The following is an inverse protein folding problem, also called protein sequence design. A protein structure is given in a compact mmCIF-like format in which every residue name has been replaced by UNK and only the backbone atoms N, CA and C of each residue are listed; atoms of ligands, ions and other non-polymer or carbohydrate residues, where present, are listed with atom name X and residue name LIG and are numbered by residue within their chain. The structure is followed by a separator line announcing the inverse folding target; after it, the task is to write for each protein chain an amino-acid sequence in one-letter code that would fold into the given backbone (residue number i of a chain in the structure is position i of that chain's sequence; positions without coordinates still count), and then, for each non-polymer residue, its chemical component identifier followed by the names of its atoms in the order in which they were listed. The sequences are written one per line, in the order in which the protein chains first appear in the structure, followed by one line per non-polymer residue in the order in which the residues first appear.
data_IF_022904450410
#
_entry.id   IF_022904450410
#
_cell.length_a   1.000
_cell.length_b   1.000
_cell.length_c   1.000
_cell.angle_alpha   90.00
_cell.angle_beta   90.00
_cell.angle_gamma   90.00
#
_symmetry.space_group_name_H-M   'P 1'
#
loop_
_entity.id
_entity.type
_entity.pdbx_description
1 polymer ?
#
# COMPACT_ATOMS: atom_id res chain seq x y z
N UNK A 1 -34.75 -22.06 -14.87
CA UNK A 1 -33.65 -22.48 -13.74
C UNK A 1 -32.67 -22.18 -14.55
N UNK A 2 -31.63 -21.00 -14.26
CA UNK A 2 -30.60 -20.80 -14.61
C UNK A 2 -29.63 -21.36 -14.02
N UNK A 3 -28.82 -22.40 -14.56
CA UNK A 3 -27.42 -23.20 -14.12
C UNK A 3 -26.63 -22.13 -13.38
N UNK A 4 -26.49 -22.11 -12.19
CA UNK A 4 -25.29 -21.46 -11.67
C UNK A 4 -24.53 -22.27 -11.72
N UNK A 5 -23.31 -22.01 -12.42
CA UNK A 5 -22.28 -22.68 -12.38
C UNK A 5 -20.81 -22.74 -11.37
N UNK A 6 -21.21 -23.56 -10.58
CA UNK A 6 -20.72 -23.32 -9.79
C UNK A 6 -18.77 -23.50 -10.18
N UNK A 7 -18.49 -22.08 -10.25
CA UNK A 7 -16.83 -21.85 -10.41
C UNK A 7 -15.81 -22.69 -9.00
N UNK A 8 -15.46 -23.55 -9.37
CA UNK A 8 -14.39 -24.66 -8.55
C UNK A 8 -13.26 -23.29 -8.16
N UNK A 9 -13.68 -23.27 -6.60
CA UNK A 9 -12.84 -22.19 -5.94
C UNK A 9 -11.54 -22.64 -5.90
N UNK A 10 -10.47 -22.25 -6.65
CA UNK A 10 -9.11 -22.44 -6.23
C UNK A 10 -8.56 -22.30 -4.88
N UNK A 11 -7.50 -22.53 -4.44
CA UNK A 11 -7.30 -22.64 -3.23
C UNK A 11 -5.84 -21.41 -3.48
N UNK A 12 -5.45 -20.91 -2.58
CA UNK A 12 -4.17 -19.71 -2.61
C UNK A 12 -3.04 -20.65 -2.77
N UNK A 13 -1.99 -20.77 -3.82
CA UNK A 13 -1.06 -21.51 -3.74
C UNK A 13 0.16 -21.32 -2.60
N UNK A 14 0.13 -20.60 -1.66
CA UNK A 14 0.89 -20.31 -0.78
C UNK A 14 0.14 -20.31 0.50
N UNK A 15 -0.82 -19.73 1.13
CA UNK A 15 -1.74 -20.40 2.16
C UNK A 15 -2.79 -21.00 2.43
N UNK A 16 -3.30 -21.54 1.47
CA UNK A 16 -4.26 -22.61 0.98
C UNK A 16 -5.74 -21.95 1.47
N UNK A 17 -5.55 -20.58 1.94
CA UNK A 17 -7.23 -19.43 1.32
C UNK A 17 -7.94 -19.61 0.47
N UNK A 18 -9.32 -20.03 0.28
CA UNK A 18 -9.99 -20.14 -0.83
C UNK A 18 -9.62 -19.19 -1.41
N UNK A 19 -9.98 -19.08 -2.83
CA UNK A 19 -10.07 -17.62 -3.87
C UNK A 19 -11.26 -17.08 -3.67
N UNK A 20 -11.61 -16.13 -3.48
CA UNK A 20 -12.57 -15.46 -3.39
C UNK A 20 -12.98 -14.33 -4.44
N UNK A 21 -13.64 -14.60 -6.05
CA UNK A 21 -13.71 -13.37 -6.97
C UNK A 21 -13.75 -11.81 -6.64
N UNK A 22 -14.44 -11.92 -5.33
CA UNK A 22 -14.82 -10.31 -4.92
C UNK A 22 -13.53 -10.16 -4.27
N UNK A 23 -12.64 -10.93 -3.91
CA UNK A 23 -11.48 -10.13 -3.33
C UNK A 23 -10.05 -10.27 -4.08
N UNK A 24 -10.47 -11.02 -5.43
CA UNK A 24 -9.16 -10.59 -6.38
C UNK A 24 -8.17 -11.72 -5.75
N UNK A 25 -7.29 -11.58 -6.55
CA UNK A 25 -6.49 -12.82 -6.65
C UNK A 25 -4.99 -12.21 -7.78
N UNK A 26 -3.61 -12.45 -7.54
CA UNK A 26 -3.16 -12.10 -8.49
C UNK A 26 -2.99 -13.29 -9.51
N UNK A 27 -2.11 -13.59 -10.48
CA UNK A 27 -1.54 -14.86 -11.26
C UNK A 27 -0.06 -14.13 -11.31
N UNK A 28 0.58 -15.49 -11.10
CA UNK A 28 2.04 -15.74 -10.83
C UNK A 28 2.58 -16.16 -12.59
N UNK A 29 4.02 -15.89 -12.78
CA UNK A 29 4.44 -16.11 -14.48
C UNK A 29 4.13 -17.55 -14.43
N UNK A 30 4.31 -18.45 -13.54
CA UNK A 30 4.17 -20.33 -13.17
C UNK A 30 2.19 -20.42 -13.66
N UNK A 31 1.82 -19.30 -13.81
CA UNK A 31 -0.06 -19.82 -13.91
C UNK A 31 -0.37 -20.29 -12.36
N UNK A 32 0.28 -20.40 -11.65
CA UNK A 32 -0.25 -20.10 -10.17
C UNK A 32 -0.93 -19.20 -9.48
N UNK A 33 -1.78 -19.30 -8.57
CA UNK A 33 -2.71 -17.98 -7.88
C UNK A 33 -2.46 -17.52 -6.55
N UNK A 34 -2.13 -16.69 -6.42
CA UNK A 34 -2.16 -16.03 -4.96
C UNK A 34 -3.25 -15.59 -4.10
N UNK A 35 -3.54 -15.58 -3.55
CA UNK A 35 -4.62 -14.22 -2.77
C UNK A 35 -4.61 -13.46 -2.25
N UNK A 36 -5.50 -12.18 -2.40
CA UNK A 36 -5.31 -10.68 -2.34
C UNK A 36 -4.50 -10.30 -0.89
N UNK A 37 -4.68 -11.27 0.05
CA UNK A 37 -4.15 -11.48 1.46
C UNK A 37 -2.16 -11.55 1.43
N UNK A 38 -2.21 -12.42 0.71
CA UNK A 38 -0.18 -13.35 0.39
C UNK A 38 -0.36 -12.10 -0.46
N UNK A 39 -0.39 -11.63 -1.65
CA UNK A 39 0.04 -10.63 -2.35
C UNK A 39 -0.07 -9.01 -1.80
N UNK A 40 -0.82 -8.44 -0.91
CA UNK A 40 -0.74 -7.72 -0.13
C UNK A 40 0.50 -7.45 1.15
N UNK A 41 1.07 -8.63 1.02
CA UNK A 41 2.10 -8.72 2.14
C UNK A 41 3.17 -8.78 1.37
N UNK A 42 3.58 -9.40 0.55
CA UNK A 42 4.42 -9.44 -0.92
C UNK A 42 4.21 -7.66 -1.45
N UNK A 43 3.93 -7.37 -1.63
CA UNK A 43 4.00 -5.70 -1.86
C UNK A 43 4.34 -4.59 -1.09
N UNK A 44 4.56 -4.66 0.30
CA UNK A 44 5.16 -4.12 0.92
C UNK A 44 6.74 -4.28 0.83
N UNK A 45 7.74 -4.87 0.29
CA UNK A 45 8.52 -4.97 -0.59
C UNK A 45 8.64 -4.46 -1.93
N UNK A 46 7.40 -5.26 -2.76
CA UNK A 46 7.46 -5.18 -4.00
C UNK A 46 6.22 -4.27 -4.44
N UNK A 47 6.41 -3.08 -4.07
CA UNK A 47 5.29 -2.55 -4.57
C UNK A 47 4.73 -2.14 -6.27
N UNK A 48 3.74 -1.47 -6.44
CA UNK A 48 2.82 -2.04 -7.64
C UNK A 48 3.22 -0.41 -8.40
N UNK A 49 3.57 -0.54 -9.71
CA UNK A 49 3.57 0.79 -10.18
C UNK A 49 2.98 1.09 -11.33
N UNK A 50 2.28 2.29 -11.27
CA UNK A 50 1.67 2.88 -12.11
C UNK A 50 2.36 3.72 -13.42
N UNK A 51 2.53 3.48 -14.59
CA UNK A 51 3.32 4.23 -15.92
C UNK A 51 2.72 4.76 -16.47
N UNK A 52 2.78 5.33 -17.79
CA UNK A 52 1.91 5.80 -18.87
C UNK A 52 2.99 5.74 -19.47
N UNK A 53 2.08 5.48 -20.95
CA UNK A 53 2.64 4.93 -22.35
C UNK A 53 2.75 6.20 -22.74
N UNK A 54 3.15 5.92 -23.91
CA UNK A 54 3.67 7.16 -25.07
C UNK A 54 1.96 8.12 -25.72
N UNK A 55 1.16 7.14 -25.49
CA UNK A 55 0.01 6.93 -25.92
C UNK A 55 -1.05 7.79 -24.60
N UNK A 56 -0.67 8.78 -23.32
CA UNK A 56 -0.88 8.81 -22.19
C UNK A 56 -2.13 7.59 -21.64
N UNK A 57 -1.89 6.46 -21.94
CA UNK A 57 -2.68 5.34 -21.22
C UNK A 57 -1.65 4.83 -20.17
N UNK A 58 -2.79 5.08 -18.95
CA UNK A 58 -1.87 4.27 -17.33
C UNK A 58 -1.77 2.64 -17.88
N UNK A 59 -0.33 2.45 -17.38
CA UNK A 59 0.13 1.16 -17.42
C UNK A 59 0.76 0.24 -16.34
N UNK A 60 -0.32 -0.39 -15.37
CA UNK A 60 0.37 -1.14 -14.35
C UNK A 60 0.79 -2.01 -14.38
N UNK A 61 2.41 -2.47 -13.71
CA UNK A 61 2.96 -3.07 -13.58
C UNK A 61 3.13 -3.43 -11.92
N UNK A 62 2.79 -4.58 -12.15
CA UNK A 62 2.57 -5.49 -10.66
C UNK A 62 3.86 -6.62 -10.51
N UNK A 63 5.10 -6.08 -9.73
CA UNK A 63 6.05 -7.12 -10.04
C UNK A 63 5.83 -8.48 -9.17
N UNK A 64 4.59 -8.60 -8.60
CA UNK A 64 4.32 -10.18 -8.23
C UNK A 64 4.12 -10.74 -9.47
N UNK A 65 3.06 -10.07 -10.56
CA UNK A 65 3.21 -11.29 -11.63
C UNK A 65 4.25 -11.85 -12.23
N UNK A 66 5.45 -11.23 -12.27
CA UNK A 66 6.67 -12.11 -12.73
C UNK A 66 7.30 -12.80 -11.73
N UNK A 67 6.84 -13.35 -10.66
CA UNK A 67 7.53 -14.47 -9.76
C UNK A 67 7.09 -15.40 -10.45
N UNK A 68 7.79 -16.61 -10.45
CA UNK A 68 7.59 -17.98 -9.64
C UNK A 68 6.43 -18.31 -8.12
N UNK A 69 6.15 -19.47 -8.19
CA UNK A 69 5.46 -19.87 -7.18
C UNK A 69 6.16 -19.69 -5.78
N UNK A 70 7.73 -20.32 -5.88
CA UNK A 70 8.96 -20.45 -5.50
C UNK A 70 9.24 -19.03 -5.03
N UNK A 71 9.92 -18.05 -5.90
CA UNK A 71 10.34 -16.45 -5.83
C UNK A 71 8.98 -16.06 -4.98
N UNK A 72 7.40 -15.98 -5.21
CA UNK A 72 6.48 -15.50 -4.89
C UNK A 72 6.90 -16.20 -3.25
N UNK A 73 6.84 -17.33 -2.79
CA UNK A 73 7.59 -17.45 -1.28
C UNK A 73 8.23 -16.84 -0.70
N UNK A 74 9.53 -16.77 -1.11
CA UNK A 74 10.44 -16.24 -0.81
C UNK A 74 9.99 -15.08 -0.87
N UNK A 75 9.49 -14.02 -1.03
CA UNK A 75 8.89 -12.55 -1.02
C UNK A 75 8.00 -12.54 0.01
N UNK A 76 7.11 -13.18 0.38
CA UNK A 76 6.46 -13.16 1.29
C UNK A 76 7.17 -13.78 2.68
N UNK A 77 7.99 -14.47 2.82
CA UNK A 77 8.95 -14.73 4.09
C UNK A 77 9.91 -13.26 4.33
N UNK A 78 10.18 -13.27 3.03
CA UNK A 78 10.85 -11.79 3.22
C UNK A 78 10.37 -10.42 3.71
N UNK A 79 8.82 -10.41 3.23
CA UNK A 79 8.25 -9.22 3.94
C UNK A 79 7.56 -9.43 4.65
N UNK A 80 7.46 -10.87 5.24
CA UNK A 80 6.72 -10.71 7.01
C UNK A 80 7.76 -10.51 7.87
N UNK A 81 9.45 -11.11 7.52
CA UNK A 81 10.50 -10.89 8.63
C UNK A 81 10.53 -9.51 8.31
N UNK A 82 10.10 -8.80 7.37
CA UNK A 82 10.43 -7.07 7.44
C UNK A 82 9.46 -6.06 8.27
N UNK A 83 8.46 -6.37 7.80
CA UNK A 83 7.25 -6.36 8.79
C UNK A 83 7.19 -6.25 10.43
N UNK A 84 7.78 -7.57 10.43
CA UNK A 84 8.02 -8.08 12.09
C UNK A 84 9.67 -7.20 12.94
N UNK A 85 10.64 -6.99 11.87
CA UNK A 85 11.52 -6.21 12.32
C UNK A 85 10.77 -4.53 12.51
N UNK A 86 9.93 -3.91 11.26
CA UNK A 86 9.52 -2.75 11.84
C UNK A 86 9.05 -2.58 12.73
N UNK A 87 7.97 -3.72 13.34
CA UNK A 87 7.16 -3.61 14.58
C UNK A 87 7.82 -3.57 15.65
N UNK A 88 9.07 -4.34 15.46
CA UNK A 88 10.04 -4.31 16.70
C UNK A 88 10.80 -3.36 17.15
N UNK A 89 11.09 -2.31 15.79
CA UNK A 89 11.66 -1.09 15.76
C UNK A 89 10.81 -0.02 16.40
N UNK A 90 9.59 -0.11 16.08
CA UNK A 90 8.69 0.72 16.22
C UNK A 90 7.47 0.90 17.16
N UNK A 91 7.46 -0.24 18.06
CA UNK A 91 6.55 -0.85 18.77
C UNK A 91 6.20 -0.22 19.42
N UNK A 92 6.19 1.11 19.83
CA UNK A 92 6.13 2.29 20.77
C UNK A 92 4.76 3.40 19.75
N UNK A 93 4.84 3.31 19.08
CA UNK A 93 3.91 3.41 18.07
C UNK A 93 2.67 2.63 18.11
N UNK A 94 1.55 3.51 17.96
CA UNK A 94 0.26 2.64 17.48
C UNK A 94 -0.02 1.94 16.01
N UNK A 95 0.33 3.15 14.87
CA UNK A 95 0.65 2.57 13.66
C UNK A 95 2.13 3.07 13.24
N UNK A 96 2.25 2.21 11.81
CA UNK A 96 3.27 2.58 11.04
C UNK A 96 2.78 2.32 9.72
N UNK A 97 2.77 3.47 8.85
CA UNK A 97 2.88 3.76 7.32
C UNK A 97 4.51 3.81 6.46
N UNK A 98 4.43 2.60 5.48
CA UNK A 98 5.86 2.84 4.96
C UNK A 98 5.07 3.71 3.97
N UNK A 99 5.95 4.94 2.86
CA UNK A 99 5.84 5.65 2.14
C UNK A 99 6.21 4.88 1.05
N UNK A 100 5.59 4.33 0.00
CA UNK A 100 6.15 3.83 -1.38
C UNK A 100 6.04 4.87 -2.69
N UNK A 101 5.56 6.18 -2.87
CA UNK A 101 5.93 7.05 -3.56
C UNK A 101 5.05 8.55 -3.34
N UNK A 102 5.30 9.36 -3.31
CA UNK A 102 4.92 10.82 -3.14
C UNK A 102 4.32 11.26 -4.02
N UNK A 103 3.29 12.01 -4.10
CA UNK A 103 2.73 13.21 -5.23
C UNK A 103 2.29 14.65 -4.04
N UNK A 104 2.72 15.90 -4.97
CA UNK A 104 2.56 16.96 -4.56
C UNK A 104 1.42 18.11 -5.44
N UNK A 105 0.61 18.33 -4.53
CA UNK A 105 -0.03 19.29 -5.48
C UNK A 105 0.07 20.46 -4.75
N UNK A 106 0.25 21.65 -5.85
CA UNK A 106 0.63 22.68 -5.78
C UNK A 106 -0.61 23.33 -5.09
N UNK A 107 -0.04 24.03 -3.84
CA UNK A 107 -1.07 25.14 -2.94
C UNK A 107 -1.26 26.54 -3.74
N UNK A 108 -2.41 27.06 -3.47
CA UNK A 108 -2.58 27.83 -3.79
C UNK A 108 -1.47 29.36 -3.14
N UNK A 109 -2.06 30.52 -3.56
CA UNK A 109 -1.48 31.88 -2.99
C UNK A 109 -0.80 32.14 -1.98
N UNK A 110 -1.69 31.40 -0.46
CA UNK A 110 -1.50 31.78 0.48
C UNK A 110 -2.13 30.02 1.14
N UNK A 111 -1.89 28.92 0.85
CA UNK A 111 -2.39 27.52 0.85
C UNK A 111 -0.91 26.99 0.55
N UNK A 112 -0.46 26.02 2.04
CA UNK A 112 1.09 25.56 1.72
C UNK A 112 0.26 24.12 0.97
N UNK A 113 1.57 23.38 0.18
CA UNK A 113 1.30 22.10 -0.77
C UNK A 113 0.56 21.12 -0.50
N UNK A 114 -0.20 20.13 -0.62
CA UNK A 114 -0.89 18.69 -0.44
C UNK A 114 -0.19 18.22 -0.61
N UNK A 115 0.37 17.09 0.06
CA UNK A 115 0.94 16.03 0.01
C UNK A 115 0.49 14.78 0.38
N UNK A 116 0.61 13.86 -0.43
CA UNK A 116 -0.21 12.22 -0.96
C UNK A 116 0.72 11.78 -0.71
N UNK A 117 1.39 10.97 0.40
CA UNK A 117 2.04 10.03 0.54
C UNK A 117 1.63 8.44 0.51
N UNK A 118 1.54 8.11 -1.17
CA UNK A 118 0.87 6.59 -0.90
C UNK A 118 1.82 6.02 -0.63
N UNK A 119 1.01 5.06 0.20
CA UNK A 119 1.89 3.57 0.54
C UNK A 119 0.42 2.78 1.22
N UNK A 120 1.41 1.72 1.87
CA UNK A 120 0.59 0.97 2.70
C UNK A 120 1.06 1.29 4.46
N UNK A 121 -0.13 0.65 5.38
CA UNK A 121 -0.47 0.60 6.93
C UNK A 121 0.35 -0.90 6.68
N UNK A 122 1.87 -0.79 7.47
CA UNK A 122 2.38 -1.44 8.26
C UNK A 122 1.70 -2.56 8.93
N UNK A 123 1.17 -1.90 9.96
CA UNK A 123 0.06 -2.31 11.36
C UNK A 123 -0.26 -0.87 12.14
N UNK A 124 -1.38 -1.07 13.02
CA UNK A 124 -2.63 -0.60 13.05
C UNK A 124 -3.82 0.33 12.63
N UNK A 125 -3.35 1.80 12.67
CA UNK A 125 -4.10 2.26 12.32
C UNK A 125 -4.24 3.73 11.80
N UNK A 126 -4.76 4.13 11.13
CA UNK A 126 -4.43 5.54 10.82
C UNK A 126 -6.25 6.47 10.38
N UNK A 127 -5.90 7.32 11.06
CA UNK A 127 -7.87 8.26 10.48
C UNK A 127 -7.76 9.84 10.57
N UNK A 128 -8.37 9.67 9.38
CA UNK A 128 -8.04 11.89 9.29
C UNK A 128 -8.10 12.44 10.37
N UNK A 129 -7.33 13.61 10.54
CA UNK A 129 -7.26 14.71 11.79
C UNK A 129 -6.03 13.88 12.75
N UNK A 130 -5.80 12.61 12.48
CA UNK A 130 -4.45 12.07 13.54
C UNK A 130 -3.24 12.97 13.23
N UNK A 131 -2.63 13.25 14.54
CA UNK A 131 -1.75 13.50 14.82
C UNK A 131 -0.37 12.46 14.37
N UNK A 132 0.38 12.83 13.70
CA UNK A 132 1.70 11.55 13.43
C UNK A 132 3.10 12.43 13.19
N UNK A 133 3.94 11.63 12.93
CA UNK A 133 5.44 11.86 12.52
C UNK A 133 5.53 11.34 11.40
N UNK A 134 6.43 12.16 10.25
CA UNK A 134 6.96 11.88 9.21
C UNK A 134 8.73 11.20 9.59
N UNK A 135 9.01 10.27 9.42
CA UNK A 135 10.25 10.23 9.85
C UNK A 135 10.93 9.90 8.14
N UNK A 136 11.87 11.16 8.16
CA UNK A 136 12.77 11.39 6.54
C UNK A 136 14.01 11.31 6.80
N UNK A 137 14.66 10.00 6.51
CA UNK A 137 16.41 10.65 6.37
C UNK A 137 17.23 10.54 8.00
N UNK A 138 16.46 9.99 9.08
CA UNK A 138 16.75 10.38 10.49
C UNK A 138 16.19 11.17 11.29
N UNK A 139 15.61 11.99 10.31
CA UNK A 139 14.69 13.10 10.95
C UNK A 139 13.28 12.54 11.35
N UNK A 140 12.83 13.28 12.18
CA UNK A 140 11.40 13.43 12.69
C UNK A 140 10.80 14.88 12.50
N UNK A 141 9.55 14.81 11.42
CA UNK A 141 8.58 16.05 11.61
C UNK A 141 7.33 15.75 11.83
N UNK A 142 6.46 16.76 13.20
CA UNK A 142 5.30 16.59 12.80
C UNK A 142 4.00 17.04 11.91
N UNK A 143 3.44 16.43 11.73
CA UNK A 143 2.58 16.58 10.92
C UNK A 143 0.83 16.11 11.68
N UNK A 144 -0.15 16.57 10.85
CA UNK A 144 -1.20 16.20 11.16
C UNK A 144 -2.21 15.64 9.28
N UNK A 145 -2.56 14.86 9.88
CA UNK A 145 -3.13 13.75 8.55
C UNK A 145 -4.55 14.87 8.30
N UNK A 146 -4.91 15.20 7.04
CA UNK A 146 -5.85 15.99 6.35
C UNK A 146 -6.78 15.13 5.91
N UNK A 147 -6.09 13.92 5.43
CA UNK A 147 -7.54 12.93 5.26
C UNK A 147 -6.75 11.60 4.65
N UNK A 148 -7.74 10.80 4.38
CA UNK A 148 -6.95 9.72 3.89
C UNK A 148 -7.42 9.17 2.71
N UNK A 149 -7.14 8.62 1.36
CA UNK A 149 -7.76 8.56 0.52
C UNK A 149 -7.35 6.75 0.02
N UNK A 150 -8.24 6.54 -0.56
CA UNK A 150 -8.03 5.01 -1.01
C UNK A 150 -7.36 5.41 -2.84
N UNK A 151 -6.78 4.28 -2.65
CA UNK A 151 -5.88 4.32 -3.72
C UNK A 151 -6.87 2.86 -4.81
N UNK A 152 -7.64 3.68 -5.89
CA UNK A 152 -8.25 2.97 -6.65
C UNK A 152 -7.09 1.93 -7.56
N UNK A 153 -7.10 0.73 -7.65
CA UNK A 153 -6.73 0.18 -8.88
C UNK A 153 -5.83 0.99 -9.80
N UNK A 154 -6.35 2.34 -10.21
CA UNK A 154 -5.97 3.49 -10.69
C UNK A 154 -5.68 4.77 -10.76
N UNK A 155 -5.49 4.40 -9.25
CA UNK A 155 -5.30 6.48 -9.13
C UNK A 155 -6.20 6.31 -7.53
N UNK A 156 -5.31 7.79 -7.05
CA UNK A 156 -6.04 8.42 -5.42
C UNK A 156 -7.94 8.28 -5.79
N UNK A 157 -8.68 7.47 -4.80
CA UNK A 157 -10.07 7.71 -5.44
C UNK A 157 -10.43 9.17 -4.42
N UNK A 158 -11.30 9.66 -4.60
CA UNK A 158 -12.15 10.98 -3.95
C UNK A 158 -13.07 10.74 -2.44
N UNK A 159 -13.25 9.89 -2.22
CA UNK A 159 -13.41 9.02 -0.86
C UNK A 159 -12.23 8.91 0.25
N UNK A 160 -12.26 9.85 1.52
CA UNK A 160 -12.13 9.47 2.80
C UNK A 160 -12.15 8.19 3.08
N UNK A 161 -11.22 6.86 3.63
CA UNK A 161 -10.83 6.07 3.92
C UNK A 161 -10.01 6.24 5.61
N UNK A 162 -10.40 5.32 6.49
CA UNK A 162 -9.34 4.59 7.21
C UNK A 162 -8.13 3.66 7.41
N UNK A 163 -6.93 4.40 6.81
CA UNK A 163 -5.99 3.51 6.74
C UNK A 163 -5.69 2.40 7.50
N UNK A 164 -6.37 0.85 6.91
CA UNK A 164 -6.14 -0.01 7.96
C UNK A 164 -4.77 -0.83 7.14
N UNK A 165 -4.54 -1.52 7.81
CA UNK A 165 -2.76 -2.86 7.88
C UNK A 165 -2.91 -3.32 6.21
N UNK A 166 -2.03 -3.40 5.51
CA UNK A 166 -2.24 -4.59 4.46
C UNK A 166 -2.91 -3.76 2.98
N UNK A 167 -3.72 -2.77 3.17
CA UNK A 167 -4.32 -1.92 2.27
C UNK A 167 -3.55 -1.10 1.90
N UNK A 168 -3.32 -0.60 0.30
CA UNK A 168 -2.59 0.97 0.24
C UNK A 168 -3.79 1.74 -0.10
N UNK A 169 -3.23 2.63 0.63
CA UNK A 169 -3.86 4.25 0.66
C UNK A 169 -2.91 5.43 0.64
N UNK A 170 -3.35 6.22 0.41
CA UNK A 170 -2.87 7.89 0.79
C UNK A 170 -3.18 8.55 1.84
N UNK A 171 -1.75 8.53 2.30
CA UNK A 171 -1.78 9.52 3.65
C UNK A 171 -2.07 11.00 3.14
N UNK A 172 -2.95 11.87 3.47
CA UNK A 172 -2.51 13.62 2.96
C UNK A 172 -2.46 14.30 4.27
N UNK A 173 -1.59 14.96 4.01
CA UNK A 173 -1.41 16.50 4.60
C UNK A 173 -0.82 17.47 4.25
N UNK A 174 -0.40 18.59 4.88
CA UNK A 174 0.34 20.14 4.05
C UNK A 174 1.05 20.16 5.29
N UNK A 175 2.18 21.16 4.50
CA UNK A 175 3.07 21.97 5.33
C UNK A 175 3.95 22.61 4.26
N UNK A 176 4.67 23.42 4.61
CA UNK A 176 5.15 24.70 3.75
C UNK A 176 6.80 23.94 3.89
N UNK A 177 7.48 23.04 4.93
CA UNK A 177 8.43 22.63 4.89
C UNK A 177 8.49 21.32 5.26
N UNK A 178 7.39 20.40 4.79
CA UNK A 178 7.90 18.82 4.76
C UNK A 178 8.31 18.17 4.13
N UNK A 179 9.37 17.77 3.86
CA UNK A 179 9.69 16.58 2.75
C UNK A 179 9.19 15.33 2.96
N UNK A 180 8.91 14.51 1.87
CA UNK A 180 8.50 13.28 2.04
C UNK A 180 8.53 12.53 0.48
N UNK A 181 9.86 11.85 1.07
CA UNK A 181 10.18 10.72 -0.17
C UNK A 181 9.66 9.04 -0.56
N UNK A 182 10.00 8.41 -1.25
CA UNK A 182 9.56 7.06 -1.24
C UNK A 182 10.48 6.36 -0.29
N UNK A 183 10.32 5.62 0.53
CA UNK A 183 11.31 4.61 1.73
C UNK A 183 11.18 5.35 2.92
N UNK A 184 10.43 6.95 3.13
CA UNK A 184 10.54 7.59 4.42
C UNK A 184 8.86 6.20 5.35
N UNK A 185 8.76 6.40 6.32
CA UNK A 185 7.69 5.99 7.59
C UNK A 185 7.03 7.23 7.98
N UNK A 186 5.72 7.08 8.01
CA UNK A 186 4.78 8.09 9.17
C UNK A 186 4.61 6.98 10.15
N UNK A 187 4.51 7.36 11.39
CA UNK A 187 4.31 6.78 12.43
C UNK A 187 2.97 7.24 13.12
N UNK A 188 2.51 6.66 14.35
CA UNK A 188 1.16 7.41 14.93
C UNK A 188 1.67 7.18 16.52
N UNK A 189 1.26 8.19 16.97
CA UNK A 189 2.04 7.78 19.00
C UNK A 189 0.67 7.15 19.62
#
# INVERSE_FOLDING_TARGET
MANVKTIERGLCSLCGRALLPIEGYCNLRDGSHICSHCAGKIRVMHPLTLTWDKKGNQVKHDPIEELSLEEAGRALENAIAYTEELRAKYDHHNAVFAVESVTTEKGGFLKPPIIYACGRVIYGCFDPEDKARLLHKGSASDMTLTGIKKLASYGVSGFDCQGTGGKPCALVFGGKNLVCEAGDLIVKD
#
